data_IF_072650376883
#
_entry.id   IF_072650376883
#
_cell.length_a   1.000
_cell.length_b   1.000
_cell.length_c   1.000
_cell.angle_alpha   90.00
_cell.angle_beta   90.00
_cell.angle_gamma   90.00
#
_symmetry.space_group_name_H-M   'P 1'
#
loop_
_entity.id
_entity.type
_entity.pdbx_description
1 polymer ?
#
# COMPACT_ATOMS: atom_id res chain seq x y z
N UNK A 1 -23.92 1.86 -36.98
CA UNK A 1 -22.53 2.25 -37.06
C UNK A 1 -22.59 3.71 -36.08
N UNK A 2 -22.14 3.66 -34.95
CA UNK A 2 -22.53 4.93 -33.85
C UNK A 2 -21.08 4.81 -33.06
N UNK A 3 -20.63 6.14 -33.18
CA UNK A 3 -19.19 6.34 -32.51
C UNK A 3 -19.32 6.00 -31.21
N UNK A 4 -17.82 5.69 -31.03
CA UNK A 4 -17.04 5.44 -30.03
C UNK A 4 -16.85 6.90 -29.39
N UNK A 5 -17.04 6.79 -27.55
CA UNK A 5 -17.34 8.05 -27.28
C UNK A 5 -15.57 7.93 -26.15
N UNK A 6 -14.53 7.73 -26.81
CA UNK A 6 -13.40 7.85 -26.45
C UNK A 6 -12.95 9.01 -25.85
N UNK A 7 -13.25 9.71 -24.81
CA UNK A 7 -12.88 10.96 -24.57
C UNK A 7 -12.01 10.96 -23.03
N UNK A 8 -10.95 9.74 -22.84
CA UNK A 8 -9.71 9.85 -21.71
C UNK A 8 -9.63 11.49 -21.40
N UNK A 9 -10.15 11.57 -20.77
CA UNK A 9 -9.26 13.08 -19.91
C UNK A 9 -8.03 12.86 -19.56
N UNK A 10 -6.97 13.56 -20.91
CA UNK A 10 -5.58 13.81 -20.47
C UNK A 10 -5.39 15.20 -19.39
N UNK A 11 -4.22 14.99 -18.09
CA UNK A 11 -4.03 16.40 -17.92
C UNK A 11 -3.65 17.12 -18.83
N UNK A 12 -3.44 18.39 -18.53
CA UNK A 12 -3.00 19.43 -19.93
C UNK A 12 -1.82 19.77 -19.25
N UNK A 13 -0.84 19.71 -20.07
CA UNK A 13 1.22 19.11 -20.36
C UNK A 13 1.14 20.74 -20.71
N UNK A 14 1.74 21.51 -20.54
CA UNK A 14 2.42 23.24 -20.82
C UNK A 14 3.43 22.76 -22.22
N UNK A 15 4.01 23.18 -23.04
CA UNK A 15 4.97 22.87 -23.71
C UNK A 15 6.63 22.69 -23.59
N UNK A 16 6.97 22.80 -22.04
CA UNK A 16 8.11 22.89 -21.16
C UNK A 16 7.99 21.95 -20.53
N UNK A 17 6.99 20.36 -20.47
CA UNK A 17 7.04 19.58 -19.66
C UNK A 17 6.70 19.26 -18.15
N UNK A 18 7.21 20.98 -17.63
CA UNK A 18 6.82 21.32 -16.16
C UNK A 18 5.38 21.55 -15.79
N UNK A 19 5.05 20.49 -15.03
CA UNK A 19 3.45 20.97 -14.23
C UNK A 19 4.46 22.06 -13.10
N UNK A 20 3.86 22.82 -13.35
CA UNK A 20 3.94 24.26 -12.67
C UNK A 20 2.82 23.48 -10.75
N UNK A 21 3.55 23.31 -9.67
CA UNK A 21 2.34 23.21 -8.81
C UNK A 21 1.96 24.76 -8.61
N UNK A 22 1.43 25.25 -9.31
CA UNK A 22 0.07 26.35 -9.43
C UNK A 22 -1.12 25.40 -8.65
N UNK A 23 -0.89 25.64 -7.08
CA UNK A 23 -1.92 25.56 -6.62
C UNK A 23 -3.18 26.56 -7.40
N UNK A 24 -4.00 26.34 -8.22
CA UNK A 24 -5.15 26.43 -8.55
C UNK A 24 -5.75 27.39 -7.82
N UNK A 25 -5.60 28.55 -7.43
CA UNK A 25 -6.48 29.27 -6.57
C UNK A 25 -7.70 28.77 -7.39
N UNK A 26 -8.60 27.95 -7.27
CA UNK A 26 -9.99 27.40 -8.04
C UNK A 26 -10.93 27.28 -6.82
N UNK A 27 -10.97 27.81 -5.46
CA UNK A 27 -11.63 27.72 -4.19
C UNK A 27 -11.22 26.79 -3.84
N UNK A 28 -11.15 25.76 -4.49
CA UNK A 28 -11.13 23.71 -3.83
C UNK A 28 -10.00 23.67 -2.68
N UNK A 29 -10.73 23.11 -1.35
CA UNK A 29 -10.08 22.93 -0.47
C UNK A 29 -9.58 21.63 -1.11
N UNK A 30 -8.37 20.71 -0.30
CA UNK A 30 -7.92 19.64 -0.55
C UNK A 30 -7.85 19.03 0.69
N UNK A 31 -8.67 18.27 1.30
CA UNK A 31 -8.33 17.22 2.63
C UNK A 31 -7.57 16.54 2.77
N UNK A 32 -6.58 16.14 3.33
CA UNK A 32 -5.30 15.21 3.68
C UNK A 32 -6.01 13.97 4.19
N UNK A 33 -5.63 12.83 3.71
CA UNK A 33 -6.50 11.26 4.26
C UNK A 33 -5.44 11.43 5.53
N UNK A 34 -6.40 11.09 6.66
CA UNK A 34 -6.27 10.97 7.51
C UNK A 34 -6.07 9.60 8.38
N UNK A 35 -7.06 9.02 8.16
CA UNK A 35 -6.97 7.18 8.41
C UNK A 35 -7.85 6.47 7.65
N UNK A 36 -8.25 5.36 7.78
CA UNK A 36 -9.18 4.22 7.54
C UNK A 36 -9.55 3.58 8.72
N UNK A 37 -10.79 3.28 8.73
CA UNK A 37 -11.69 2.15 9.37
C UNK A 37 -11.83 0.59 9.64
N UNK A 38 -11.68 -0.52 10.08
CA UNK A 38 -11.99 -1.59 9.56
C UNK A 38 -12.82 -2.30 10.88
N UNK A 39 -13.75 -3.13 10.58
CA UNK A 39 -15.06 -3.71 11.07
C UNK A 39 -13.71 -5.43 11.27
N UNK A 40 -13.92 -5.83 12.27
CA UNK A 40 -12.87 -7.18 12.59
C UNK A 40 -13.52 -8.00 13.22
N UNK A 41 -13.47 -9.28 13.85
CA UNK A 41 -14.03 -10.18 14.30
C UNK A 41 -12.88 -10.67 15.07
N UNK A 42 -11.86 -10.42 14.74
CA UNK A 42 -10.42 -10.57 15.06
C UNK A 42 -9.33 -9.08 16.17
N UNK A 43 -9.88 -8.82 16.58
CA UNK A 43 -9.35 -7.14 17.38
C UNK A 43 -8.14 -7.51 17.88
N UNK A 44 -7.50 -8.66 18.81
CA UNK A 44 -6.38 -8.56 19.47
C UNK A 44 -5.40 -8.76 18.29
N UNK A 45 -5.66 -10.22 17.64
CA UNK A 45 -4.64 -10.67 16.52
C UNK A 45 -4.36 -9.34 15.46
N UNK A 46 -5.36 -8.78 15.00
CA UNK A 46 -5.55 -7.64 14.24
C UNK A 46 -4.51 -6.01 14.71
N UNK A 47 -4.78 -6.04 15.53
CA UNK A 47 -3.79 -4.69 16.76
C UNK A 47 -2.23 -5.65 16.90
N UNK A 48 -1.93 -6.85 16.83
CA UNK A 48 -0.74 -7.28 16.99
C UNK A 48 -0.17 -7.68 15.77
N UNK A 49 -0.81 -7.57 14.66
CA UNK A 49 -0.10 -8.20 13.22
C UNK A 49 0.51 -6.26 12.89
N UNK A 50 -0.63 -5.23 12.94
CA UNK A 50 -0.79 -3.92 12.92
C UNK A 50 0.56 -3.03 13.40
N UNK A 51 1.24 -4.04 14.69
CA UNK A 51 1.81 -3.18 15.45
C UNK A 51 3.11 -3.87 14.91
N UNK A 52 3.19 -5.45 14.97
CA UNK A 52 4.39 -6.03 13.82
C UNK A 52 4.85 -5.66 12.66
N UNK A 53 3.99 -4.95 11.41
CA UNK A 53 4.04 -4.75 10.23
C UNK A 53 3.96 -3.66 10.19
N UNK A 54 3.31 -2.39 10.80
CA UNK A 54 3.76 -1.12 10.76
C UNK A 54 4.00 -0.48 11.31
N UNK A 55 4.63 -1.10 12.43
CA UNK A 55 5.08 -0.73 13.64
C UNK A 55 4.22 0.66 14.21
N UNK A 56 2.89 0.48 14.55
CA UNK A 56 1.96 0.63 14.85
C UNK A 56 2.37 0.86 16.66
N UNK A 57 1.86 1.74 17.02
CA UNK A 57 1.37 2.23 18.56
C UNK A 57 0.10 2.00 18.76
N UNK A 58 -1.08 1.24 19.89
CA UNK A 58 -1.87 1.65 20.46
C UNK A 58 -2.15 2.89 21.42
N UNK A 59 -3.01 3.86 20.64
CA UNK A 59 -3.38 5.08 21.65
C UNK A 59 -4.33 4.55 22.26
N UNK A 60 -5.24 4.02 22.27
CA UNK A 60 -6.47 3.65 22.68
C UNK A 60 -7.46 2.61 22.24
N UNK A 61 -7.55 1.53 23.39
CA UNK A 61 -8.43 1.03 24.02
C UNK A 61 -9.60 1.15 24.29
N UNK A 62 -11.25 0.79 24.03
CA UNK A 62 -12.14 0.89 24.16
C UNK A 62 -12.98 -0.39 24.36
N UNK A 63 -13.19 -0.50 25.89
CA UNK A 63 -14.28 -1.54 26.03
C UNK A 63 -15.78 -1.10 25.54
N UNK A 64 -15.90 0.29 25.21
CA UNK A 64 -17.02 0.84 24.88
C UNK A 64 -16.72 1.71 23.34
N UNK A 65 -16.85 1.49 22.27
CA UNK A 65 -17.01 2.50 21.32
C UNK A 65 -17.79 3.48 20.94
N UNK A 66 -18.69 3.12 21.99
CA UNK A 66 -20.41 4.10 21.99
C UNK A 66 -20.50 4.86 23.59
N UNK A 67 -19.67 4.83 24.64
CA UNK A 67 -19.82 5.43 26.20
C UNK A 67 -21.50 4.34 26.61
N UNK A 68 -21.60 3.67 26.21
CA UNK A 68 -22.40 2.93 26.85
C UNK A 68 -22.01 1.42 27.56
N UNK A 69 -22.30 1.36 28.68
CA UNK A 69 -21.40 0.10 29.59
C UNK A 69 -22.48 -0.94 29.75
N UNK A 70 -22.24 -1.52 28.95
CA UNK A 70 -22.78 -3.23 29.00
C UNK A 70 -21.79 -4.27 28.01
N UNK A 71 -22.20 -5.78 28.48
CA UNK A 71 -21.04 -6.83 27.94
C UNK A 71 -21.73 -7.15 26.12
N UNK A 72 -21.42 -6.00 25.65
CA UNK A 72 -22.02 -6.21 24.49
C UNK A 72 -21.42 -5.21 23.70
N UNK A 73 -21.30 -4.03 24.07
CA UNK A 73 -20.67 -2.66 23.70
C UNK A 73 -19.14 -3.14 22.12
N UNK A 74 -19.56 -2.13 21.29
CA UNK A 74 -18.52 -2.72 20.19
C UNK A 74 -17.23 -2.38 20.90
N UNK A 75 -15.80 -3.13 20.68
CA UNK A 75 -14.63 -2.58 21.22
C UNK A 75 -13.96 -2.06 20.51
N UNK A 76 -13.11 -1.19 20.41
CA UNK A 76 -12.32 -0.17 19.28
C UNK A 76 -10.93 -0.34 19.63
N UNK A 77 -10.00 -0.19 18.57
CA UNK A 77 -8.55 -0.04 18.70
C UNK A 77 -7.93 1.19 17.76
N UNK A 78 -7.55 1.87 18.16
CA UNK A 78 -6.79 3.15 17.65
C UNK A 78 -5.27 3.14 17.59
N UNK A 79 -4.93 2.79 16.38
CA UNK A 79 -2.94 2.84 15.52
C UNK A 79 -2.50 3.84 15.02
N UNK A 80 -1.46 4.25 15.34
CA UNK A 80 -0.65 5.37 15.11
C UNK A 80 0.65 4.61 14.50
N UNK A 81 1.31 4.99 13.56
CA UNK A 81 2.72 5.01 12.83
C UNK A 81 3.33 5.70 12.60
N UNK A 82 2.90 7.29 13.23
CA UNK A 82 3.10 8.67 13.54
C UNK A 82 2.59 9.54 13.96
N UNK A 83 2.92 10.56 14.16
CA UNK A 83 2.47 11.45 14.76
C UNK A 83 0.72 12.24 14.99
N UNK A 84 -0.22 11.57 14.11
CA UNK A 84 -1.31 11.61 14.04
C UNK A 84 -1.93 10.52 15.35
N UNK A 85 -2.92 11.53 15.48
CA UNK A 85 -4.05 10.32 17.09
C UNK A 85 -4.51 8.76 16.41
N UNK A 86 -4.89 8.98 14.96
CA UNK A 86 -4.34 7.36 14.51
C UNK A 86 -4.38 7.21 13.53
N UNK A 87 -3.93 6.10 12.54
CA UNK A 87 -3.85 6.40 11.31
C UNK A 87 -5.15 5.19 10.53
N UNK A 88 -5.01 4.32 11.45
CA UNK A 88 -5.81 3.07 11.73
C UNK A 88 -7.29 2.80 13.04
N UNK A 89 -8.32 2.83 12.65
CA UNK A 89 -9.11 2.40 13.40
C UNK A 89 -9.57 0.85 13.47
N UNK A 90 -9.73 0.54 14.41
CA UNK A 90 -9.99 -1.15 14.43
C UNK A 90 -11.55 -1.18 15.48
N UNK A 91 -12.42 -1.56 14.58
CA UNK A 91 -13.85 -1.51 15.67
C UNK A 91 -13.99 -3.53 15.44
N UNK A 92 -14.35 -3.95 16.70
CA UNK A 92 -15.16 -5.23 16.51
C UNK A 92 -16.63 -5.05 17.08
N UNK A 93 -17.25 -5.37 16.16
CA UNK A 93 -18.68 -5.46 16.29
C UNK A 93 -19.60 -7.14 16.95
N UNK A 94 -20.07 -6.93 17.94
CA UNK A 94 -20.81 -7.88 17.92
C UNK A 94 -21.82 -8.47 16.49
N UNK A 95 -21.74 -9.96 16.55
CA UNK A 95 -22.27 -10.53 15.11
C UNK A 95 -21.30 -10.40 13.74
N UNK A 96 -20.31 -9.96 13.62
CA UNK A 96 -19.61 -9.54 12.44
C UNK A 96 -19.00 -11.13 12.57
N UNK A 97 -19.08 -11.66 11.08
CA UNK A 97 -18.78 -12.70 10.42
C UNK A 97 -17.63 -12.55 9.64
N UNK A 98 -16.76 -13.41 9.19
CA UNK A 98 -16.00 -13.49 7.75
C UNK A 98 -16.84 -13.36 6.56
N UNK A 99 -16.73 -12.81 5.64
CA UNK A 99 -16.72 -12.87 4.16
C UNK A 99 -16.15 -14.07 3.14
N UNK A 100 -16.59 -15.43 3.38
CA UNK A 100 -15.33 -16.08 2.45
C UNK A 100 -15.70 -16.36 1.28
N UNK A 101 -16.49 -14.91 0.45
CA UNK A 101 -16.42 -15.15 -0.53
C UNK A 101 -16.33 -13.47 -1.37
N UNK A 102 -14.75 -12.77 -0.88
CA UNK A 102 -15.22 -11.53 -0.32
C UNK A 102 -14.89 -11.05 -1.67
N UNK A 103 -13.29 -12.06 -2.36
CA UNK A 103 -12.45 -11.57 -3.78
C UNK A 103 -14.27 -11.33 -4.74
N UNK A 104 -15.32 -11.58 -4.90
CA UNK A 104 -16.20 -12.04 -5.81
C UNK A 104 -16.99 -10.76 -5.31
N UNK A 105 -16.40 -10.28 -3.95
CA UNK A 105 -17.49 -8.93 -4.20
C UNK A 105 -17.13 -7.13 -4.15
N UNK A 106 -17.56 -6.39 -4.58
CA UNK A 106 -17.01 -5.18 -4.39
C UNK A 106 -16.38 -4.78 -3.05
N UNK A 107 -15.05 -4.09 -3.27
CA UNK A 107 -14.56 -4.12 -1.61
C UNK A 107 -13.67 -2.60 -1.92
N UNK A 108 -13.03 -2.62 -0.78
CA UNK A 108 -11.74 -1.85 -0.31
C UNK A 108 -10.30 -2.71 -1.02
N UNK A 109 -9.93 -2.57 -2.21
CA UNK A 109 -8.59 -3.10 -3.00
C UNK A 109 -7.18 -3.28 -1.70
N UNK A 110 -6.94 -2.44 -1.69
CA UNK A 110 -5.70 -2.57 -0.64
C UNK A 110 -6.05 -1.16 0.04
N UNK A 111 -4.87 -0.55 1.39
CA UNK A 111 -4.01 0.37 2.03
C UNK A 111 -2.99 0.34 1.49
N UNK A 112 -2.30 1.78 0.86
CA UNK A 112 -0.89 1.22 0.84
C UNK A 112 0.00 2.61 2.28
N UNK A 113 1.28 2.06 2.59
CA UNK A 113 1.65 2.84 3.28
C UNK A 113 3.75 2.92 3.02
N UNK A 114 3.79 4.43 2.83
CA UNK A 114 4.96 4.43 2.14
C UNK A 114 6.40 4.34 3.00
N UNK A 115 7.35 3.89 2.62
CA UNK A 115 8.23 3.91 3.46
C UNK A 115 9.29 5.53 2.72
N UNK A 116 10.38 5.82 3.60
CA UNK A 116 11.15 6.86 2.71
C UNK A 116 12.23 6.54 2.15
N UNK A 117 12.45 5.14 2.35
CA UNK A 117 13.96 4.12 1.51
C UNK A 117 13.91 2.81 1.16
N UNK A 118 14.27 2.68 0.00
CA UNK A 118 14.12 1.00 -0.25
C UNK A 118 14.74 0.27 0.94
N UNK A 119 15.77 0.75 1.49
CA UNK A 119 16.49 0.09 2.45
C UNK A 119 15.52 0.24 3.71
N UNK A 120 14.70 0.72 4.20
CA UNK A 120 14.00 0.60 5.22
C UNK A 120 12.67 -0.69 5.03
N UNK A 121 12.26 -0.41 3.60
CA UNK A 121 11.16 -1.51 3.02
C UNK A 121 11.76 -3.09 2.62
N UNK A 122 13.24 -3.00 2.47
CA UNK A 122 13.92 -4.03 2.58
C UNK A 122 14.18 -5.20 3.66
N UNK A 123 14.23 -3.80 4.65
CA UNK A 123 15.20 -4.13 6.36
C UNK A 123 13.23 -4.98 6.73
N UNK A 124 12.61 -4.16 6.43
CA UNK A 124 10.95 -4.23 7.21
C UNK A 124 10.84 -5.91 6.58
N UNK A 125 11.00 -5.98 5.28
CA UNK A 125 10.92 -7.37 4.82
C UNK A 125 11.52 -8.33 5.48
N UNK A 126 12.75 -8.28 5.99
CA UNK A 126 13.74 -8.88 5.93
C UNK A 126 13.52 -9.64 7.81
N UNK A 127 13.23 -8.43 8.58
CA UNK A 127 12.29 -8.71 9.62
C UNK A 127 11.59 -9.43 9.78
N UNK A 128 10.30 -8.99 8.95
CA UNK A 128 9.23 -9.30 8.87
C UNK A 128 9.10 -10.67 8.45
N UNK A 129 9.93 -11.02 7.97
CA UNK A 129 9.93 -12.45 6.84
C UNK A 129 10.72 -13.68 8.59
N UNK A 130 11.53 -13.12 9.18
CA UNK A 130 11.79 -13.80 10.26
C UNK A 130 10.89 -14.04 11.59
N UNK A 131 10.08 -13.71 11.60
CA UNK A 131 8.41 -13.70 12.63
C UNK A 131 7.76 -14.57 11.64
N UNK A 132 8.16 -15.31 10.30
CA UNK A 132 6.89 -15.59 9.60
C UNK A 132 5.81 -15.13 8.63
N UNK A 133 5.97 -13.07 8.87
CA UNK A 133 5.12 -12.98 8.07
C UNK A 133 6.28 -12.10 6.46
N UNK A 134 5.00 -12.72 5.50
CA UNK A 134 6.00 -12.60 4.35
C UNK A 134 4.40 -12.13 3.32
N UNK A 135 4.94 -11.22 2.00
CA UNK A 135 4.11 -10.98 1.65
C UNK A 135 3.74 -11.91 0.64
N UNK A 136 2.34 -11.47 -0.09
CA UNK A 136 1.88 -12.72 -0.73
C UNK A 136 2.20 -12.40 -2.55
N UNK A 137 2.43 -11.13 -2.81
CA UNK A 137 2.89 -10.17 -4.11
C UNK A 137 4.52 -9.60 -3.72
N UNK A 138 5.27 -9.49 -4.63
CA UNK A 138 6.59 -8.00 -4.60
C UNK A 138 6.29 -8.21 -5.83
N UNK A 139 6.37 -6.64 -6.03
CA UNK A 139 6.42 -6.13 -7.45
C UNK A 139 7.43 -4.69 -7.87
N UNK A 140 7.40 -4.68 -8.51
CA UNK A 140 8.51 -3.46 -9.38
C UNK A 140 7.11 -2.59 -10.13
N UNK A 141 6.08 -1.77 -9.93
CA UNK A 141 5.86 -1.04 -10.61
C UNK A 141 5.99 0.12 -11.51
N UNK A 142 7.30 0.39 -11.93
CA UNK A 142 8.04 1.51 -12.32
C UNK A 142 7.96 2.67 -11.42
N UNK A 143 6.76 3.34 -11.00
CA UNK A 143 6.77 4.56 -10.36
C UNK A 143 7.22 3.56 -8.73
N UNK A 144 6.86 2.61 -8.09
CA UNK A 144 6.85 2.69 -7.16
C UNK A 144 7.44 1.20 -7.05
N UNK A 145 8.13 0.59 -6.24
CA UNK A 145 8.56 -0.96 -5.25
C UNK A 145 7.21 -1.30 -4.31
N UNK A 146 6.72 -2.85 -4.53
CA UNK A 146 5.65 -2.93 -3.52
C UNK A 146 5.64 -3.90 -3.25
N UNK A 147 5.39 -4.44 -1.34
CA UNK A 147 5.14 -5.33 -1.01
C UNK A 147 4.14 -5.64 -0.80
N UNK A 148 3.00 -6.82 -1.20
CA UNK A 148 1.64 -7.12 -0.47
C UNK A 148 1.30 -7.77 0.46
N UNK A 149 0.61 -7.14 1.44
CA UNK A 149 0.69 -8.41 2.56
C UNK A 149 -1.03 -8.56 2.60
N UNK A 150 -1.86 -9.74 3.34
CA UNK A 150 -3.12 -10.16 4.25
C UNK A 150 -2.55 -9.73 5.81
N UNK A 151 -3.54 -8.54 5.71
CA UNK A 151 -3.68 -8.80 8.08
C UNK A 151 -4.74 -10.06 8.10
N UNK A 152 -4.76 -10.54 9.62
CA UNK A 152 -5.87 -11.51 10.18
C UNK A 152 -7.16 -11.73 9.20
N UNK A 153 -7.99 -10.69 8.78
CA UNK A 153 -9.16 -10.59 7.67
C UNK A 153 -9.02 -10.38 6.58
N UNK A 154 -7.83 -10.63 5.91
CA UNK A 154 -7.56 -10.84 4.41
C UNK A 154 -8.11 -9.25 4.19
N UNK A 155 -7.75 -8.17 4.31
CA UNK A 155 -7.22 -6.81 3.48
C UNK A 155 -6.22 -7.00 3.60
N UNK A 156 -5.69 -6.11 2.21
CA UNK A 156 -4.66 -5.85 1.85
C UNK A 156 -4.16 -4.76 1.77
N UNK A 157 -2.76 -4.92 2.24
CA UNK A 157 -1.87 -4.16 3.03
C UNK A 157 -0.91 -3.23 2.16
N UNK A 158 -0.14 -2.56 1.12
CA UNK A 158 0.49 -2.20 0.44
C UNK A 158 1.71 -1.88 1.11
N UNK A 159 3.04 -1.90 1.27
CA UNK A 159 4.23 -1.60 1.66
C UNK A 159 5.29 -1.02 0.31
N UNK A 160 5.57 0.10 0.38
CA UNK A 160 5.86 0.59 -0.99
C UNK A 160 6.98 1.51 -0.56
N UNK A 161 7.89 1.93 -1.95
CA UNK A 161 8.59 3.28 -1.64
C UNK A 161 8.73 3.69 -3.27
N UNK A 162 8.68 4.68 -3.05
CA UNK A 162 8.48 5.74 -4.42
C UNK A 162 9.96 5.17 -5.06
N UNK A 163 9.74 5.02 -6.41
CA UNK A 163 11.59 4.46 -7.23
C UNK A 163 12.21 5.79 -8.06
N UNK A 164 11.46 7.07 -7.63
CA UNK A 164 12.27 8.49 -8.08
C UNK A 164 12.50 9.17 -6.71
N UNK A 165 12.17 8.82 -5.69
CA UNK A 165 12.88 10.18 -4.43
C UNK A 165 11.92 11.02 -4.45
N UNK A 166 10.94 11.31 -5.63
CA UNK A 166 10.58 12.45 -6.11
C UNK A 166 8.95 12.32 -6.76
N UNK A 167 7.67 12.63 -6.22
CA UNK A 167 6.37 12.94 -6.58
C UNK A 167 5.73 13.39 -7.21
N UNK A 168 6.64 14.38 -7.97
CA UNK A 168 6.41 15.19 -9.30
C UNK A 168 7.08 14.06 -9.93
N UNK A 169 7.82 13.55 -10.52
CA UNK A 169 8.66 12.78 -11.44
C UNK A 169 7.76 11.42 -11.05
N UNK A 170 7.70 10.46 -9.95
CA UNK A 170 7.23 9.67 -10.36
C UNK A 170 5.38 9.92 -11.06
N UNK A 171 4.64 10.90 -10.09
CA UNK A 171 3.16 11.41 -11.10
C UNK A 171 3.86 11.31 -12.60
N UNK A 172 4.72 12.20 -12.98
CA UNK A 172 4.60 12.57 -14.20
C UNK A 172 4.84 11.09 -15.20
N UNK A 173 5.92 10.40 -14.58
CA UNK A 173 5.95 8.81 -15.14
C UNK A 173 4.21 8.22 -15.19
N UNK A 174 3.89 8.08 -14.26
CA UNK A 174 2.41 7.17 -14.28
C UNK A 174 1.64 7.72 -14.78
N UNK A 175 1.82 9.23 -14.94
CA UNK A 175 0.96 9.77 -16.19
C UNK A 175 1.51 9.81 -17.59
N UNK A 176 2.81 9.21 -18.08
CA UNK A 176 3.30 9.50 -19.47
C UNK A 176 4.15 8.27 -19.84
N UNK A 177 4.25 7.52 -18.93
CA UNK A 177 5.05 6.17 -19.19
C UNK A 177 3.99 5.10 -20.61
N UNK A 178 4.78 5.45 -21.72
CA UNK A 178 4.55 4.28 -22.91
C UNK A 178 4.29 2.92 -22.14
N UNK A 179 5.83 2.54 -20.88
CA UNK A 179 6.14 1.16 -20.16
C UNK A 179 4.99 0.69 -18.97
N UNK A 180 4.41 2.07 -18.64
CA UNK A 180 3.60 1.48 -17.62
C UNK A 180 2.56 1.47 -18.57
N UNK A 181 1.83 1.97 -19.47
CA UNK A 181 0.94 1.63 -20.32
C UNK A 181 0.88 0.76 -20.52
N UNK A 182 1.60 -0.34 -21.16
CA UNK A 182 1.79 -1.58 -21.67
C UNK A 182 1.81 -2.54 -20.48
N UNK A 183 2.12 -2.37 -19.45
CA UNK A 183 2.43 -2.97 -18.31
C UNK A 183 1.77 -2.49 -16.73
N UNK A 184 0.74 -2.73 -16.56
CA UNK A 184 0.04 -1.47 -15.09
C UNK A 184 0.72 -1.79 -14.14
N UNK A 185 0.82 -3.27 -13.92
CA UNK A 185 0.77 -4.06 -12.99
C UNK A 185 2.29 -4.27 -12.96
N UNK A 186 3.67 -3.65 -13.60
CA UNK A 186 4.81 -3.37 -13.69
C UNK A 186 5.44 -5.40 -13.29
N UNK A 187 6.29 -5.45 -12.49
CA UNK A 187 7.14 -6.46 -12.93
C UNK A 187 7.26 -7.10 -11.47
N UNK A 188 7.51 -8.80 -11.58
CA UNK A 188 7.61 -9.41 -10.48
C UNK A 188 8.75 -9.30 -9.31
N UNK A 189 9.09 -9.02 -8.01
CA UNK A 189 10.72 -8.52 -7.62
C UNK A 189 10.53 -10.28 -6.54
N UNK A 190 11.79 -10.60 -6.04
CA UNK A 190 11.87 -11.52 -4.99
C UNK A 190 13.03 -10.60 -4.39
N UNK A 191 12.44 -10.02 -3.54
CA UNK A 191 12.56 -8.93 -2.23
C UNK A 191 13.97 -9.93 -1.63
N UNK A 192 14.55 -11.55 -1.15
CA UNK A 192 15.51 -11.42 -1.01
C UNK A 192 16.76 -11.49 -1.63
N UNK A 193 16.43 -11.59 -3.49
CA UNK A 193 17.80 -11.07 -4.89
C UNK A 193 17.73 -9.49 -4.50
N UNK A 194 16.92 -8.66 -4.22
CA UNK A 194 17.04 -7.35 -4.08
C UNK A 194 18.00 -7.16 -2.68
N UNK A 195 17.77 -7.70 -1.40
CA UNK A 195 18.57 -7.61 -0.60
C UNK A 195 19.84 -8.03 -0.89
N UNK A 196 20.24 -9.43 -1.26
CA UNK A 196 21.50 -9.90 -1.90
C UNK A 196 22.47 -9.08 -2.55
N UNK A 197 21.45 -7.78 -3.50
CA UNK A 197 22.14 -7.36 -4.61
C UNK A 197 22.14 -5.46 -3.66
N UNK A 198 21.41 -4.94 -3.06
CA UNK A 198 21.49 -4.07 -1.71
C UNK A 198 23.26 -4.50 -1.09
N UNK A 199 23.47 -5.17 -0.42
CA UNK A 199 24.09 -6.16 -0.13
C UNK A 199 25.24 -5.90 -0.44
N UNK A 200 25.11 -5.99 -1.35
CA UNK A 200 26.62 -5.94 -2.81
C UNK A 200 26.81 -4.69 -3.16
N UNK A 201 26.10 -3.58 -2.39
CA UNK A 201 26.54 -2.23 -3.06
C UNK A 201 25.65 -1.25 -3.77
N UNK A 202 24.62 -2.25 -4.23
CA UNK A 202 23.71 -1.73 -5.28
C UNK A 202 22.73 -0.22 -4.72
N UNK A 203 22.65 0.62 -5.70
CA UNK A 203 21.93 1.54 -5.01
C UNK A 203 20.53 1.24 -5.73
N UNK A 204 19.56 2.43 -4.74
CA UNK A 204 18.07 2.37 -5.32
C UNK A 204 17.83 2.04 -6.58
N UNK A 205 18.30 3.37 -7.51
CA UNK A 205 18.36 3.06 -9.01
C UNK A 205 18.95 2.12 -9.68
N UNK A 206 19.93 1.20 -8.85
CA UNK A 206 20.46 0.05 -9.37
C UNK A 206 19.70 -1.09 -9.30
N UNK A 207 18.97 -1.41 -8.07
CA UNK A 207 17.28 -1.98 -7.67
C UNK A 207 16.25 -1.56 -8.60
N UNK A 208 16.11 -0.33 -8.73
CA UNK A 208 15.02 -0.39 -9.42
C UNK A 208 15.10 -0.56 -11.12
N UNK A 209 16.46 -0.15 -11.90
CA UNK A 209 16.51 -0.90 -13.10
C UNK A 209 16.79 -2.19 -13.26
N UNK A 210 17.69 -2.77 -12.32
CA UNK A 210 17.62 -3.85 -12.30
C UNK A 210 16.34 -5.33 -12.45
N UNK A 211 15.33 -4.59 -11.54
CA UNK A 211 14.28 -5.13 -11.57
C UNK A 211 12.97 -4.98 -12.55
N UNK A 212 13.57 -3.84 -13.31
CA UNK A 212 12.92 -4.05 -14.74
C UNK A 212 13.03 -4.64 -15.82
N UNK A 213 14.67 -4.93 -15.78
CA UNK A 213 15.25 -5.65 -16.70
C UNK A 213 15.38 -7.21 -16.16
N UNK A 214 14.11 -7.33 -15.36
CA UNK A 214 13.70 -8.73 -14.79
C UNK A 214 15.19 -9.69 -13.87
N UNK A 215 16.26 -8.66 -13.66
CA UNK A 215 16.69 -9.64 -12.98
C UNK A 215 16.43 -10.14 -11.64
N UNK A 216 15.20 -9.66 -10.86
CA UNK A 216 14.95 -9.74 -9.76
C UNK A 216 13.67 -10.93 -9.54
N UNK A 217 13.60 -11.76 -10.96
CA UNK A 217 12.50 -12.27 -11.41
C UNK A 217 12.36 -13.60 -9.98
N UNK A 218 11.16 -13.80 -9.06
CA UNK A 218 11.03 -14.94 -8.59
C UNK A 218 11.20 -16.09 -8.89
N UNK A 219 11.52 -17.45 -8.76
CA UNK A 219 11.96 -18.51 -8.89
C UNK A 219 10.34 -19.21 -9.00
N UNK A 220 9.13 -18.74 -8.58
CA UNK A 220 7.76 -19.00 -8.50
C UNK A 220 7.25 -18.08 -8.95
N UNK A 221 6.68 -17.23 -10.05
CA UNK A 221 6.13 -16.72 -9.97
C UNK A 221 4.73 -16.75 -9.09
N UNK A 222 4.11 -15.54 -8.86
CA UNK A 222 3.09 -15.35 -8.05
C UNK A 222 1.45 -15.05 -8.99
N UNK A 223 0.89 -15.56 -8.95
CA UNK A 223 -0.74 -15.42 -9.47
C UNK A 223 -0.61 -13.91 -9.56
N UNK A 224 -0.47 -12.94 -10.86
CA UNK A 224 -1.13 -11.71 -10.34
C UNK A 224 -2.55 -11.05 -10.23
N UNK A 225 -3.19 -11.89 -10.04
CA UNK A 225 -4.65 -11.70 -9.73
C UNK A 225 -4.53 -11.67 -7.90
N UNK A 226 -3.58 -12.78 -7.33
CA UNK A 226 -3.42 -12.12 -6.01
C UNK A 226 -4.01 -11.66 -5.20
N UNK A 227 -3.23 -9.82 -5.99
CA UNK A 227 -2.96 -8.53 -5.55
C UNK A 227 -4.81 -8.20 -5.97
N UNK A 228 -6.14 -8.96 -6.52
CA UNK A 228 -6.93 -8.19 -6.95
C UNK A 228 -7.45 -8.40 -6.19
#
# INVERSE_FOLDING_TARGET
>A
MSQSNEQALRPAINPEGNFMSQEKNDGIIRPTLHHFGIITGNLDEMVDWYNKVLGTTTILESSTSMGVDQNQAPVGAWLTNDRANHRIALMSLPGVSEDRDKNAHIRMQHVAFEYETINDLLNSYARMKGIGITPIASVDHGATTSFYYKDPDGNMIELQVDNFGDWDKSREYMGNSQEMMKNPLGVQVDPDLMIEAANGGASHDDLHRRALAGEFTPAQPVDPTSML
#
